data_IF_463104368154
#
_entry.id   IF_463104368154
#
_cell.length_a   1.000
_cell.length_b   1.000
_cell.length_c   1.000
_cell.angle_alpha   90.00
_cell.angle_beta   90.00
_cell.angle_gamma   90.00
#
_symmetry.space_group_name_H-M   'P 1'
#
loop_
_entity.id
_entity.type
_entity.pdbx_description
1 polymer ?
#
# COMPACT_ATOMS: atom_id res chain seq x y z
N UNK A 1 -15.06 4.81 9.31
CA UNK A 1 -16.08 4.37 8.29
C UNK A 1 -15.07 4.07 7.14
N UNK A 2 -14.41 3.47 6.85
CA UNK A 2 -13.34 3.03 5.98
C UNK A 2 -13.35 2.77 4.53
N UNK A 3 -14.29 2.04 4.18
CA UNK A 3 -14.67 1.25 2.68
C UNK A 3 -15.39 2.58 2.31
N UNK A 4 -16.17 3.53 2.84
CA UNK A 4 -16.96 4.63 1.83
C UNK A 4 -15.48 5.15 0.79
N UNK A 5 -14.28 5.65 1.42
CA UNK A 5 -13.23 5.66 0.74
C UNK A 5 -12.88 4.94 -0.97
N UNK A 6 -12.40 3.56 -0.52
CA UNK A 6 -12.39 2.50 -1.56
C UNK A 6 -13.17 2.95 -2.94
N UNK A 7 -14.67 3.17 -2.59
CA UNK A 7 -15.54 3.47 -3.81
C UNK A 7 -15.57 4.95 -4.33
N UNK A 8 -15.08 5.68 -3.15
CA UNK A 8 -14.18 6.99 -4.40
C UNK A 8 -13.34 6.98 -5.10
N UNK A 9 -12.50 5.99 -4.57
CA UNK A 9 -11.21 5.60 -5.23
C UNK A 9 -11.50 5.12 -6.27
N UNK A 10 -12.39 3.82 -6.36
CA UNK A 10 -12.82 2.88 -7.70
C UNK A 10 -13.17 3.65 -8.54
N UNK A 11 -14.54 5.43 -8.33
CA UNK A 11 -14.64 5.87 -9.42
C UNK A 11 -13.47 6.89 -10.01
N UNK A 12 -12.85 7.38 -9.67
CA UNK A 12 -11.42 7.85 -9.52
C UNK A 12 -10.61 7.50 -10.92
N UNK A 13 -10.36 6.37 -10.36
CA UNK A 13 -9.48 5.19 -11.26
C UNK A 13 -10.34 4.96 -12.43
N UNK A 14 -11.61 4.71 -12.24
CA UNK A 14 -12.23 4.82 -13.76
C UNK A 14 -12.65 5.51 -15.04
N UNK A 15 -12.42 6.59 -14.36
CA UNK A 15 -12.01 7.55 -14.77
C UNK A 15 -10.70 8.05 -15.48
N UNK A 16 -9.74 7.11 -15.13
CA UNK A 16 -8.28 7.43 -15.55
C UNK A 16 -7.62 8.05 -14.94
N UNK A 17 -7.88 8.60 -13.85
CA UNK A 17 -6.79 9.34 -12.48
C UNK A 17 -5.95 8.40 -11.89
N UNK A 18 -5.08 8.49 -11.78
CA UNK A 18 -4.40 8.36 -10.40
C UNK A 18 -4.79 8.63 -9.08
N UNK A 19 -4.54 8.14 -8.02
CA UNK A 19 -5.10 7.97 -6.98
C UNK A 19 -4.30 8.24 -5.71
N UNK A 20 -3.92 9.55 -4.89
CA UNK A 20 -2.88 9.65 -3.87
C UNK A 20 -4.17 9.36 -2.53
N UNK A 21 -4.49 8.27 -2.08
CA UNK A 21 -4.92 8.27 -0.67
C UNK A 21 -4.67 8.56 0.62
N UNK A 22 -5.18 9.25 1.21
CA UNK A 22 -4.36 9.93 2.29
C UNK A 22 -5.36 10.00 3.38
N UNK A 23 -4.66 9.43 4.97
CA UNK A 23 -5.77 10.30 6.06
C UNK A 23 -5.56 11.18 6.12
N UNK A 24 -6.46 12.14 6.77
CA UNK A 24 -6.41 13.53 7.38
C UNK A 24 -5.91 14.06 8.39
N UNK A 25 -5.29 13.34 8.87
CA UNK A 25 -3.98 13.59 9.90
C UNK A 25 -2.68 13.14 9.55
N UNK A 26 -2.59 12.75 8.40
CA UNK A 26 -1.00 12.42 7.54
C UNK A 26 -0.62 14.04 7.29
N UNK A 27 0.85 14.34 7.82
CA UNK A 27 1.16 15.40 7.58
C UNK A 27 2.50 15.03 6.47
N UNK A 28 2.48 16.14 5.49
CA UNK A 28 3.64 15.88 4.50
C UNK A 28 4.75 16.86 4.85
N UNK A 29 5.71 15.63 4.97
CA UNK A 29 7.30 16.75 5.81
C UNK A 29 8.34 16.82 4.76
N UNK A 30 8.07 16.69 3.36
CA UNK A 30 8.94 16.57 2.55
C UNK A 30 7.94 16.59 0.84
N UNK A 31 8.32 16.90 -0.18
CA UNK A 31 8.32 16.85 -1.64
C UNK A 31 8.79 15.72 -2.30
N UNK A 32 8.10 14.63 -2.74
CA UNK A 32 8.80 13.78 -3.11
C UNK A 32 8.06 13.05 -4.42
N UNK A 33 8.75 13.27 -5.50
CA UNK A 33 7.46 13.61 -7.08
C UNK A 33 7.73 11.71 -7.32
N UNK A 34 6.02 11.53 -7.30
CA UNK A 34 5.47 10.30 -7.54
C UNK A 34 6.07 9.79 -8.57
N UNK A 35 6.14 10.58 -9.88
CA UNK A 35 7.09 10.04 -11.18
C UNK A 35 8.48 9.02 -10.69
N UNK A 36 8.83 8.58 -9.94
CA UNK A 36 10.06 8.19 -9.25
C UNK A 36 8.84 6.22 -9.19
N UNK A 37 7.84 6.28 -8.87
CA UNK A 37 7.33 4.84 -8.80
C UNK A 37 6.70 5.09 -9.49
N UNK A 38 6.24 5.17 -10.92
CA UNK A 38 5.79 4.63 -11.67
C UNK A 38 5.55 3.32 -12.48
N UNK A 39 6.52 2.43 -12.28
CA UNK A 39 6.65 1.00 -12.41
C UNK A 39 6.08 0.28 -11.27
N UNK A 40 5.76 0.39 -10.71
CA UNK A 40 4.28 -0.07 -9.84
C UNK A 40 3.11 0.52 -9.86
N UNK A 41 1.70 -0.70 -9.69
CA UNK A 41 0.48 -0.32 -9.67
C UNK A 41 -0.06 0.48 -8.30
N UNK A 42 0.69 -0.48 -7.22
CA UNK A 42 0.13 0.08 -6.32
C UNK A 42 1.36 0.50 -5.21
N UNK A 43 1.64 1.98 -4.44
CA UNK A 43 2.54 1.61 -3.38
C UNK A 43 1.54 2.16 -2.10
N UNK A 44 1.73 1.41 -1.10
CA UNK A 44 1.39 1.38 0.58
C UNK A 44 2.21 1.58 1.24
N UNK A 45 2.10 2.64 2.23
CA UNK A 45 2.72 2.98 3.37
C UNK A 45 3.13 1.73 4.48
N UNK A 46 4.32 1.98 5.01
CA UNK A 46 5.01 0.46 5.58
C UNK A 46 4.11 0.97 7.04
N UNK A 47 3.18 -0.28 7.74
CA UNK A 47 2.76 0.15 9.23
C UNK A 47 3.31 -1.22 9.72
N UNK A 48 3.55 -1.08 11.05
CA UNK A 48 4.40 -2.22 12.13
C UNK A 48 3.12 -2.25 12.84
N UNK A 49 2.94 -3.92 13.16
CA UNK A 49 1.92 -4.52 13.90
C UNK A 49 0.30 -4.89 14.20
N UNK A 50 -0.26 -4.19 13.04
CA UNK A 50 -1.82 -4.16 12.83
C UNK A 50 -2.08 -4.47 11.33
N UNK A 51 -2.75 -5.50 10.78
CA UNK A 51 -3.34 -6.65 11.82
C UNK A 51 -1.83 -7.73 12.57
N UNK A 52 -2.08 -7.93 13.81
CA UNK A 52 -0.66 -8.69 14.37
C UNK A 52 -0.74 -10.16 14.02
N UNK A 53 -1.55 -10.91 13.54
CA UNK A 53 -1.20 -12.15 13.19
C UNK A 53 -1.02 -12.09 11.17
N UNK A 54 -1.03 -11.15 10.66
CA UNK A 54 -0.28 -10.92 9.65
C UNK A 54 1.20 -10.48 9.73
N UNK A 55 1.48 -9.74 10.38
CA UNK A 55 3.10 -9.09 10.84
C UNK A 55 3.52 -10.15 11.68
N UNK A 56 2.64 -10.72 12.33
CA UNK A 56 4.21 -12.08 12.68
C UNK A 56 4.36 -13.25 11.50
N UNK A 57 3.24 -13.50 10.69
CA UNK A 57 3.58 -14.57 9.71
C UNK A 57 4.58 -13.38 8.66
N UNK A 58 4.49 -12.58 8.53
CA UNK A 58 5.36 -11.94 6.97
C UNK A 58 6.44 -10.52 7.77
N UNK A 59 6.04 -10.23 9.14
CA UNK A 59 7.30 -9.58 9.48
C UNK A 59 6.74 -7.88 8.82
N UNK A 60 5.59 -7.93 8.25
CA UNK A 60 5.17 -6.30 7.91
C UNK A 60 3.67 -6.09 7.73
N UNK A 61 2.77 -5.11 7.54
CA UNK A 61 1.85 -4.87 7.77
C UNK A 61 1.90 -3.40 6.79
N UNK A 62 0.89 -3.58 5.44
CA UNK A 62 0.37 -2.22 4.95
C UNK A 62 -0.12 -1.17 5.61
N UNK A 63 -0.50 -0.26 5.68
CA UNK A 63 -0.93 0.87 5.96
C UNK A 63 -2.17 1.22 5.08
N UNK A 64 -3.31 1.50 5.23
CA UNK A 64 -4.36 2.22 4.30
C UNK A 64 -4.63 3.53 4.58
N UNK A 65 -4.03 4.21 5.75
CA UNK A 65 -3.73 5.42 5.94
C UNK A 65 -2.94 6.28 4.85
N UNK A 66 -1.98 5.98 3.68
CA UNK A 66 -1.60 6.65 2.75
C UNK A 66 -1.19 5.63 1.43
N UNK A 67 -1.94 5.58 0.77
CA UNK A 67 -1.58 4.40 -0.61
C UNK A 67 -1.38 5.38 -2.15
N UNK A 68 -0.52 5.39 -3.02
CA UNK A 68 -0.42 5.58 -4.16
C UNK A 68 -1.43 4.51 -5.26
N UNK A 69 -2.26 4.78 -6.08
CA UNK A 69 -2.95 4.27 -7.08
C UNK A 69 -2.67 4.57 -8.26
N UNK A 70 -2.19 3.86 -8.98
CA UNK A 70 -1.87 4.39 -11.11
C UNK A 70 -3.78 3.23 -11.36
N UNK A 71 -3.93 4.47 -12.32
CA UNK A 71 -4.92 4.14 -13.10
C UNK A 71 -4.36 3.26 -14.08
N UNK A 72 -4.87 1.93 -13.51
CA UNK A 72 -4.05 0.50 -14.64
C UNK A 72 -5.13 -0.24 -14.17
N UNK A 73 -5.50 -0.97 -15.53
CA UNK A 73 -6.93 -2.14 -15.41
C UNK A 73 -6.38 -3.20 -13.78
N UNK A 74 -5.40 -3.72 -14.03
CA UNK A 74 -4.92 -4.42 -12.55
C UNK A 74 -5.34 -3.72 -11.11
N UNK A 75 -4.79 -2.60 -11.36
CA UNK A 75 -5.16 -1.77 -10.19
C UNK A 75 -6.58 -1.39 -9.73
N UNK A 76 -7.34 -1.32 -11.00
CA UNK A 76 -9.01 -1.41 -11.13
C UNK A 76 -9.36 -2.76 -10.65
N UNK A 77 -9.02 -3.57 -11.11
CA UNK A 77 -9.17 -5.03 -10.35
C UNK A 77 -8.87 -4.96 -9.15
N UNK A 78 -7.92 -4.96 -8.27
CA UNK A 78 -7.12 -4.92 -7.21
C UNK A 78 -8.11 -4.08 -6.46
N UNK A 79 -8.79 -2.71 -6.74
CA UNK A 79 -9.35 -2.10 -5.67
C UNK A 79 -10.76 -2.53 -5.92
N UNK A 80 -11.24 -3.14 -6.43
CA UNK A 80 -13.20 -3.79 -6.84
C UNK A 80 -12.82 -5.43 -6.34
N UNK A 81 -11.81 -6.41 -5.52
CA UNK A 81 -11.58 -6.79 -4.70
C UNK A 81 -11.56 -6.37 -3.19
N UNK A 82 -10.94 -5.23 -2.73
CA UNK A 82 -11.23 -4.24 -1.81
C UNK A 82 -12.48 -3.92 -1.56
N UNK A 83 -13.41 -3.39 -2.45
CA UNK A 83 -14.68 -2.93 -2.22
C UNK A 83 -15.69 -4.08 -2.25
N UNK A 84 -15.54 -4.94 -2.91
CA UNK A 84 -16.63 -6.20 -2.67
C UNK A 84 -15.98 -7.39 -1.18
N UNK A 85 -14.96 -6.80 -0.46
CA UNK A 85 -14.82 -7.45 0.46
C UNK A 85 -15.06 -7.12 1.41
N UNK A 86 -14.90 -5.50 1.14
CA UNK A 86 -15.00 -4.47 2.60
C UNK A 86 -15.83 -3.53 2.57
N UNK A 87 -17.49 -4.06 2.57
CA UNK A 87 -18.33 -3.82 3.07
C UNK A 87 -18.31 -2.65 4.02
N UNK A 88 -19.63 -1.30 3.84
CA UNK A 88 -19.49 -0.69 4.49
C UNK A 88 -19.09 0.19 5.63
N UNK A 89 -18.69 -1.12 6.48
CA UNK A 89 -18.09 -0.25 7.71
C UNK A 89 -17.06 -1.09 8.46
N UNK A 90 -16.74 -1.56 7.04
CA UNK A 90 -15.63 -2.52 7.16
C UNK A 90 -13.95 -1.89 8.06
N UNK A 91 -13.12 -2.50 8.29
CA UNK A 91 -11.50 -1.76 8.43
C UNK A 91 -10.86 -2.65 7.46
N UNK A 92 -10.29 -1.67 6.57
CA UNK A 92 -9.90 -1.73 5.24
C UNK A 92 -8.22 -2.07 5.29
N UNK A 93 -7.52 -1.38 6.63
CA UNK A 93 -5.94 -2.01 6.61
C UNK A 93 -6.42 -3.47 7.08
N UNK A 94 -6.76 -4.03 8.06
CA UNK A 94 -7.55 -5.70 8.38
C UNK A 94 -7.74 -6.40 6.93
N UNK A 95 -8.73 -5.73 6.25
CA UNK A 95 -9.08 -6.24 4.68
C UNK A 95 -7.88 -6.29 3.71
N UNK A 96 -7.54 -5.79 3.39
CA UNK A 96 -6.20 -5.44 2.73
C UNK A 96 -5.12 -6.31 2.68
N UNK A 97 -4.50 -6.24 4.33
CA UNK A 97 -3.63 -7.29 4.54
C UNK A 97 -3.81 -8.77 4.62
N UNK A 98 -5.54 -8.70 4.90
CA UNK A 98 -5.84 -10.12 4.36
C UNK A 98 -6.18 -10.46 3.43
N UNK A 99 -6.59 -9.84 2.04
CA UNK A 99 -6.33 -9.63 0.46
C UNK A 99 -5.01 -10.46 0.13
N UNK A 100 -3.62 -9.72 0.65
CA UNK A 100 -2.43 -10.46 0.42
C UNK A 100 -2.92 -12.21 0.55
N UNK A 101 -3.03 -12.49 1.15
CA UNK A 101 -3.04 -14.09 1.38
C UNK A 101 -4.18 -14.35 0.14
N UNK A 102 -5.07 -13.94 -0.27
CA UNK A 102 -5.98 -14.74 -1.20
C UNK A 102 -5.75 -14.10 -2.79
N UNK A 103 -4.65 -13.40 -2.60
CA UNK A 103 -4.25 -12.49 -4.08
C UNK A 103 -2.50 -13.39 -4.68
N UNK A 104 -2.08 -14.17 -4.47
CA UNK A 104 -1.29 -15.18 -4.40
C UNK A 104 -0.19 -14.45 -4.49
N UNK A 105 0.20 -13.50 -4.02
CA UNK A 105 1.25 -12.86 -4.45
C UNK A 105 3.03 -13.54 -4.57
N UNK A 106 3.57 -12.93 -5.72
CA UNK A 106 4.97 -13.24 -5.95
C UNK A 106 5.55 -11.89 -5.28
N UNK A 107 6.36 -12.48 -4.37
CA UNK A 107 7.60 -11.26 -3.36
C UNK A 107 8.59 -11.74 -4.36
N UNK A 108 9.35 -10.59 -4.78
CA UNK A 108 10.63 -10.35 -4.74
C UNK A 108 11.09 -10.92 -3.64
N UNK A 109 12.25 -11.31 -3.64
CA UNK A 109 13.05 -11.91 -2.76
C UNK A 109 13.95 -10.62 -2.27
N UNK A 110 14.00 -10.18 -0.73
CA UNK A 110 14.55 -9.09 -0.86
C UNK A 110 15.82 -8.49 -1.11
N UNK A 111 15.63 -7.44 -2.03
CA UNK A 111 16.56 -6.85 -2.70
C UNK A 111 17.43 -6.09 -1.66
N UNK A 112 18.53 -7.06 -1.47
CA UNK A 112 19.66 -6.64 -0.51
C UNK A 112 19.71 -4.99 -0.32
N UNK A 113 19.26 -4.69 0.70
CA UNK A 113 19.14 -3.50 1.47
C UNK A 113 19.67 -2.15 0.37
N UNK A 114 18.51 -1.94 -0.37
CA UNK A 114 18.30 -0.48 -0.81
C UNK A 114 18.66 0.37 0.42
N UNK A 115 20.01 0.59 0.89
CA UNK A 115 20.26 1.30 1.96
C UNK A 115 20.18 2.44 1.14
N UNK A 116 19.40 3.07 1.08
CA UNK A 116 19.28 4.95 0.70
C UNK A 116 18.62 5.20 2.08
N UNK A 117 19.51 5.01 2.78
CA UNK A 117 19.90 5.80 4.25
C UNK A 117 19.90 7.06 3.50
N UNK A 118 18.80 7.86 3.29
CA UNK A 118 18.92 9.09 3.39
C UNK A 118 18.95 9.54 5.07
N UNK A 119 20.23 10.51 5.10
CA UNK A 119 20.00 10.25 7.16
C UNK A 119 19.01 11.34 7.31
N UNK A 120 18.17 11.18 8.22
CA UNK A 120 17.11 11.56 8.76
C UNK A 120 18.14 12.60 9.46
N UNK A 121 17.60 14.01 10.03
CA UNK A 121 18.43 14.94 10.76
C UNK A 121 18.53 14.57 11.80
N UNK A 122 19.73 14.07 12.55
CA UNK A 122 20.52 13.81 13.48
C UNK A 122 20.22 13.71 14.95
N UNK A 123 18.48 14.03 14.80
CA UNK A 123 18.03 14.18 16.31
C UNK A 123 16.82 12.97 16.55
N UNK A 124 16.88 11.87 15.85
CA UNK A 124 15.84 10.98 15.90
C UNK A 124 16.20 9.27 15.83
N UNK A 125 16.44 9.15 17.26
CA UNK A 125 17.25 8.03 17.41
C UNK A 125 16.15 6.12 16.93
N UNK A 126 15.19 6.34 15.83
CA UNK A 126 14.95 5.51 15.47
C UNK A 126 15.62 5.03 14.31
N UNK A 127 16.12 4.04 14.55
CA UNK A 127 16.77 2.85 13.71
C UNK A 127 15.25 1.86 12.75
N UNK A 128 15.17 2.55 11.83
CA UNK A 128 13.98 1.96 11.02
C UNK A 128 14.59 1.58 9.63
N UNK A 129 15.49 0.62 9.55
CA UNK A 129 15.28 -0.31 8.22
C UNK A 129 14.15 -1.02 8.04
N UNK A 130 13.39 -0.26 7.66
CA UNK A 130 12.11 -0.68 6.59
C UNK A 130 12.69 -1.03 5.42
N UNK A 131 12.74 -2.47 4.64
CA UNK A 131 13.20 -2.48 3.64
C UNK A 131 12.20 -2.38 2.68
N UNK A 132 12.36 -1.82 1.19
CA UNK A 132 10.90 -2.04 0.65
C UNK A 132 10.83 -3.06 -0.17
N UNK A 133 9.37 -3.86 -0.03
CA UNK A 133 9.06 -4.75 -0.58
C UNK A 133 8.18 -4.42 -1.46
N UNK A 134 8.46 -5.25 -2.23
CA UNK A 134 8.17 -5.78 -4.28
C UNK A 134 7.58 -6.57 -4.18
N UNK A 135 6.13 -6.34 -4.86
CA UNK A 135 5.38 -8.42 -5.39
C UNK A 135 4.49 -8.05 -6.29
N UNK A 136 4.11 -8.58 -6.86
CA UNK A 136 3.14 -8.97 -7.83
C UNK A 136 2.08 -9.98 -7.55
N UNK A 137 0.79 -9.47 -7.55
CA UNK A 137 -0.22 -10.43 -7.25
C UNK A 137 -0.55 -11.46 -8.81
N UNK A 138 -0.69 -12.84 -8.56
CA UNK A 138 -1.07 -13.44 -9.61
C UNK A 138 -3.28 -13.54 -9.68
N UNK A 139 -3.66 -13.29 -9.18
CA UNK A 139 -5.04 -12.90 -9.39
C UNK A 139 -5.70 -11.24 -9.94
N UNK A 140 -4.80 -10.52 -9.62
CA UNK A 140 -5.07 -9.15 -10.58
C UNK A 140 -4.09 -8.55 -11.19
N UNK A 141 -3.01 -9.14 -11.11
CA UNK A 141 -1.69 -8.55 -11.92
C UNK A 141 -1.38 -7.60 -11.65
N UNK A 142 -1.80 -6.89 -10.46
CA UNK A 142 -0.45 -5.86 -10.23
C UNK A 142 0.41 -6.18 -9.32
N UNK A 143 1.22 -4.91 -9.75
CA UNK A 143 2.37 -4.80 -8.63
C UNK A 143 2.44 -3.58 -7.74
N UNK A 144 2.95 -4.01 -6.57
CA UNK A 144 3.01 -3.42 -4.77
C UNK A 144 4.08 -2.98 -5.03
N UNK A 145 4.07 -1.80 -4.07
CA UNK A 145 5.50 -1.44 -3.30
C UNK A 145 5.05 -0.85 -1.56
#
# INVERSE_FOLDING_TARGET
VYAARYQCVQEQLQQGRNVLLTDVDNVFLRHVPLSQFYDVNVIHAYSAGFPAKWFAKHGFTVCGGMTWLQAHPATLHYVDFIVHNCQRLCDDQGTMNALFSTLDYEWEEDLKDITTQQPLPANHNWKTTFGTRHGRANVTGHSVQ
#
